data_IF_482178387844
#
_entry.id   IF_482178387844
#
_cell.length_a   1.000
_cell.length_b   1.000
_cell.length_c   1.000
_cell.angle_alpha   90.00
_cell.angle_beta   90.00
_cell.angle_gamma   90.00
#
_symmetry.space_group_name_H-M   'P 1'
#
loop_
_entity.id
_entity.type
_entity.pdbx_description
1 polymer ?
#
# COMPACT_ATOMS: atom_id res chain seq x y z
N UNK A 1 11.65 -15.16 0.62
CA UNK A 1 10.39 -16.01 0.23
C UNK A 1 9.23 -15.32 -0.41
N UNK A 2 8.71 -15.70 -1.40
CA UNK A 2 7.22 -15.03 -1.82
C UNK A 2 5.97 -15.01 -0.66
N UNK A 3 6.64 -14.65 0.60
CA UNK A 3 5.41 -14.44 1.38
C UNK A 3 4.97 -13.05 1.45
N UNK A 4 3.90 -12.65 0.52
CA UNK A 4 3.79 -11.51 0.19
C UNK A 4 2.86 -10.78 1.37
N UNK A 5 2.05 -11.62 2.31
CA UNK A 5 1.58 -11.20 3.33
C UNK A 5 2.79 -10.79 4.72
N UNK A 6 3.34 -11.80 4.86
CA UNK A 6 4.39 -11.08 5.76
C UNK A 6 5.28 -9.59 5.68
N UNK A 7 5.18 -8.78 4.70
CA UNK A 7 6.09 -7.55 5.27
C UNK A 7 4.29 -6.37 5.35
N UNK A 8 2.95 -6.95 5.09
CA UNK A 8 2.07 -6.28 6.06
C UNK A 8 1.80 -6.22 6.96
N UNK A 9 2.65 -7.65 7.87
CA UNK A 9 2.86 -7.57 9.25
C UNK A 9 3.25 -7.01 10.21
N UNK A 10 4.53 -6.68 9.27
CA UNK A 10 5.90 -6.02 10.23
C UNK A 10 5.14 -4.55 9.85
N UNK A 11 4.27 -4.11 9.18
CA UNK A 11 4.16 -2.63 9.48
C UNK A 11 3.21 -2.54 10.05
N UNK A 12 2.45 -2.74 10.84
CA UNK A 12 0.94 -3.07 11.82
C UNK A 12 1.42 -2.11 13.27
N UNK A 13 2.82 -2.48 13.52
CA UNK A 13 2.88 -1.39 14.48
C UNK A 13 2.86 0.03 14.23
N UNK A 14 3.34 0.24 13.10
CA UNK A 14 3.36 1.67 12.06
C UNK A 14 1.82 2.45 12.94
N UNK A 15 0.85 1.69 12.54
CA UNK A 15 -0.51 2.18 12.80
C UNK A 15 -0.64 2.99 13.74
N UNK A 16 0.12 2.72 14.36
CA UNK A 16 0.01 3.83 16.30
C UNK A 16 -0.30 5.43 15.42
N UNK A 17 1.13 5.70 14.30
CA UNK A 17 0.92 6.78 14.31
C UNK A 17 0.02 7.66 12.94
N UNK A 18 -1.36 7.33 12.95
CA UNK A 18 -2.09 8.48 11.53
C UNK A 18 -1.90 9.20 11.02
N UNK A 19 -1.42 9.93 11.73
CA UNK A 19 -1.15 11.34 11.38
C UNK A 19 -0.08 11.29 10.27
N UNK A 20 1.06 10.54 10.25
CA UNK A 20 2.21 10.58 9.81
C UNK A 20 1.76 9.53 8.64
N UNK A 21 1.33 8.99 8.28
CA UNK A 21 0.72 7.56 7.45
C UNK A 21 -0.98 7.25 7.09
N UNK A 22 -0.78 7.19 6.24
CA UNK A 22 -2.25 5.98 5.44
C UNK A 22 -1.79 4.78 5.29
N UNK A 23 -2.34 3.62 6.27
CA UNK A 23 -2.43 2.46 6.46
C UNK A 23 -2.52 1.64 4.81
N UNK A 24 -3.34 2.23 3.93
CA UNK A 24 -3.57 1.02 2.97
C UNK A 24 -2.43 1.73 2.15
N UNK A 25 -1.66 2.94 1.99
CA UNK A 25 -0.56 2.81 1.45
C UNK A 25 0.54 2.17 1.95
N UNK A 26 0.69 2.42 3.21
CA UNK A 26 1.91 1.47 3.78
C UNK A 26 1.79 0.01 3.40
N UNK A 27 0.19 -0.41 3.36
CA UNK A 27 0.20 -2.05 3.03
C UNK A 27 0.55 -2.08 1.42
N UNK A 28 0.10 -1.43 0.42
CA UNK A 28 0.39 -1.60 -0.82
C UNK A 28 1.74 -1.60 -0.71
N UNK A 29 2.86 -0.32 -0.38
CA UNK A 29 3.99 -0.40 -0.55
C UNK A 29 4.57 -1.44 -0.31
N UNK A 30 4.34 -2.19 1.20
CA UNK A 30 5.14 -3.42 1.58
C UNK A 30 4.97 -4.34 0.32
N UNK A 31 3.36 -4.53 -0.42
CA UNK A 31 3.79 -5.28 -1.61
C UNK A 31 4.62 -5.36 -2.71
N UNK A 32 4.91 -3.57 -2.81
CA UNK A 32 5.41 -3.04 -3.95
C UNK A 32 6.32 -3.84 -4.80
N UNK A 33 7.50 -4.16 -4.26
CA UNK A 33 8.70 -4.81 -5.25
C UNK A 33 8.28 -6.52 -5.57
N UNK A 34 6.94 -6.98 -4.67
CA UNK A 34 5.73 -8.39 -4.94
C UNK A 34 5.70 -7.86 -6.69
N UNK A 35 5.19 -6.75 -7.00
CA UNK A 35 4.54 -6.64 -7.95
C UNK A 35 5.58 -6.74 -9.31
N UNK A 36 7.22 -6.61 -9.22
CA UNK A 36 7.92 -6.98 -9.87
C UNK A 36 7.75 -8.15 -10.60
N UNK A 37 7.43 -9.25 -9.67
CA UNK A 37 7.32 -11.01 -9.78
C UNK A 37 6.43 -11.49 -10.72
N UNK A 38 4.91 -10.18 -9.80
CA UNK A 38 3.77 -10.36 -10.79
C UNK A 38 3.52 -9.67 -12.19
N UNK A 39 4.04 -9.21 -12.80
CA UNK A 39 4.43 -8.23 -13.87
C UNK A 39 5.32 -8.99 -14.72
N UNK A 40 6.22 -9.35 -13.93
CA UNK A 40 7.41 -10.49 -15.26
C UNK A 40 7.05 -11.43 -15.40
N UNK A 41 5.93 -12.38 -14.50
CA UNK A 41 5.72 -13.55 -14.22
C UNK A 41 6.97 -14.42 -14.34
N UNK A 42 7.83 -14.11 -13.54
CA UNK A 42 9.18 -14.84 -13.42
C UNK A 42 9.59 -14.09 -11.76
N UNK A 43 10.28 -15.24 -11.55
CA UNK A 43 11.24 -15.36 -9.94
C UNK A 43 12.73 -14.31 -10.23
N UNK A 44 12.43 -13.34 -10.53
CA UNK A 44 13.40 -12.39 -10.57
C UNK A 44 13.17 -10.92 -10.45
N UNK A 45 13.63 -10.50 -8.89
CA UNK A 45 13.75 -9.18 -8.96
C UNK A 45 14.60 -8.81 -9.28
N UNK A 46 15.42 -7.57 -10.64
CA UNK A 46 16.32 -6.84 -10.69
C UNK A 46 16.07 -5.45 -10.64
N UNK A 47 15.11 -5.03 -10.77
CA UNK A 47 14.47 -3.42 -11.06
C UNK A 47 13.92 -3.13 -9.41
N UNK A 48 13.15 -3.56 -8.52
CA UNK A 48 12.96 -3.16 -7.32
C UNK A 48 14.38 -3.69 -6.15
N UNK A 49 15.13 -4.06 -6.18
CA UNK A 49 16.24 -3.91 -5.21
C UNK A 49 17.37 -3.47 -6.13
N UNK A 50 17.31 -1.87 -6.86
CA UNK A 50 17.82 -0.95 -7.34
C UNK A 50 17.76 0.08 -7.02
N UNK A 51 18.10 1.08 -5.77
CA UNK A 51 18.01 2.45 -5.76
C UNK A 51 16.93 3.16 -6.38
N UNK A 52 17.36 3.34 -7.68
CA UNK A 52 16.34 3.73 -8.58
C UNK A 52 15.06 3.45 -8.91
N UNK A 53 14.87 2.31 -9.03
CA UNK A 53 14.06 1.09 -9.27
C UNK A 53 13.25 1.46 -7.78
N UNK A 54 13.15 1.18 -6.65
CA UNK A 54 12.42 1.27 -5.60
C UNK A 54 11.46 3.14 -6.06
N UNK A 55 12.88 3.85 -6.43
CA UNK A 55 12.08 5.13 -6.58
C UNK A 55 11.51 5.41 -7.54
N UNK A 56 11.30 4.33 -8.62
CA UNK A 56 10.72 5.13 -9.98
C UNK A 56 9.71 4.02 -9.96
N UNK A 57 9.67 2.91 -9.81
CA UNK A 57 9.27 1.42 -10.13
C UNK A 57 8.14 1.33 -8.85
N UNK A 58 8.98 1.22 -7.44
CA UNK A 58 7.90 0.75 -6.12
C UNK A 58 7.47 2.05 -5.99
N UNK A 59 7.20 3.18 -6.11
CA UNK A 59 6.57 4.62 -5.85
C UNK A 59 5.57 4.55 -6.54
N UNK A 60 5.66 4.31 -7.56
CA UNK A 60 4.71 4.75 -8.88
C UNK A 60 3.80 3.62 -8.99
N UNK A 61 4.04 2.29 -8.65
CA UNK A 61 3.39 1.35 -8.18
C UNK A 61 2.20 0.93 -6.94
N UNK A 62 3.03 1.65 -5.86
CA UNK A 62 2.00 2.09 -4.49
C UNK A 62 1.12 2.97 -4.34
N UNK A 63 1.27 4.10 -5.80
CA UNK A 63 0.69 5.11 -6.15
C UNK A 63 -0.74 4.83 -6.92
N UNK A 64 -0.39 4.33 -7.84
CA UNK A 64 -1.67 3.95 -8.73
C UNK A 64 -2.31 2.44 -8.04
N UNK A 65 -1.55 2.07 -7.45
CA UNK A 65 -2.57 0.82 -6.82
C UNK A 65 -4.00 1.20 -5.76
N UNK A 66 -2.72 2.09 -4.61
CA UNK A 66 -3.72 2.99 -3.82
C UNK A 66 -4.82 3.68 -4.51
N UNK A 67 -4.55 4.31 -5.58
CA UNK A 67 -5.77 4.98 -6.54
C UNK A 67 -6.82 4.35 -6.90
N UNK A 68 -6.41 3.28 -7.71
CA UNK A 68 -7.42 2.05 -7.95
C UNK A 68 -8.35 1.13 -7.23
N UNK A 69 -7.28 1.09 -5.91
CA UNK A 69 -8.03 0.73 -4.53
C UNK A 69 -9.02 1.72 -4.11
N UNK A 70 -8.97 2.91 -3.89
CA UNK A 70 -9.97 3.62 -3.25
C UNK A 70 -11.20 4.05 -4.01
N UNK A 71 -10.57 3.60 -5.46
CA UNK A 71 -11.37 4.60 -6.55
C UNK A 71 -12.36 3.65 -7.16
N UNK A 72 -12.25 2.64 -7.40
CA UNK A 72 -12.33 1.52 -7.48
C UNK A 72 -13.24 0.11 -6.88
N UNK A 73 -12.00 -0.18 -6.20
CA UNK A 73 -12.45 -1.10 -5.26
C UNK A 73 -13.20 -0.83 -4.24
N UNK A 74 -12.75 -0.53 -3.04
CA UNK A 74 -13.21 0.32 -2.14
C UNK A 74 -14.85 0.37 -2.07
N UNK A 75 -15.21 0.85 -2.62
CA UNK A 75 -16.59 1.09 -2.69
C UNK A 75 -17.27 -0.18 -2.41
N UNK A 76 -17.11 -0.64 -3.59
CA UNK A 76 -18.03 -1.92 -3.99
C UNK A 76 -17.65 -3.04 -3.13
N UNK A 77 -16.25 -3.39 -2.75
CA UNK A 77 -16.03 -4.14 -1.68
C UNK A 77 -16.89 -4.23 -0.25
N UNK A 78 -17.10 -2.88 0.16
CA UNK A 78 -17.87 -2.41 1.23
C UNK A 78 -19.06 -2.77 1.43
N UNK A 79 -19.61 -2.42 -0.07
CA UNK A 79 -21.25 -3.06 -0.18
C UNK A 79 -21.72 -3.95 -0.24
N UNK A 80 -20.93 -4.93 -0.89
CA UNK A 80 -20.80 -6.60 -0.82
C UNK A 80 -20.58 -7.11 0.26
N UNK A 81 -19.81 -6.53 0.98
CA UNK A 81 -19.79 -7.51 2.22
C UNK A 81 -20.93 -8.10 3.19
N UNK A 82 -20.94 -9.43 4.34
CA UNK A 82 -21.80 -9.35 4.78
C UNK A 82 -22.26 -8.66 6.07
N UNK A 83 -23.05 -8.05 6.58
CA UNK A 83 -23.86 -7.44 7.51
C UNK A 83 -22.98 -7.15 8.29
N UNK A 84 -22.15 -8.10 9.15
CA UNK A 84 -21.41 -8.23 10.44
C UNK A 84 -19.88 -7.05 9.58
N UNK A 85 -19.49 -7.32 8.92
CA UNK A 85 -18.06 -6.36 8.36
C UNK A 85 -18.98 -4.89 7.77
N UNK A 86 -20.01 -5.23 7.09
CA UNK A 86 -20.76 -3.61 6.46
C UNK A 86 -20.59 -2.62 7.80
N UNK A 87 -21.02 -3.04 8.56
CA UNK A 87 -21.55 -1.86 9.94
C UNK A 87 -19.75 -1.44 9.94
N UNK A 88 -18.95 -2.64 10.00
CA UNK A 88 -17.95 -1.99 10.89
C UNK A 88 -16.77 -1.05 9.97
N UNK A 89 -17.49 -1.05 8.39
CA UNK A 89 -16.64 -0.73 7.48
C UNK A 89 -17.74 0.73 7.04
N UNK A 90 -19.00 0.68 7.10
CA UNK A 90 -19.39 1.43 6.14
C UNK A 90 -19.50 3.12 6.41
N UNK A 91 -18.44 3.64 7.43
CA UNK A 91 -18.02 4.58 7.88
C UNK A 91 -16.77 5.21 6.58
N UNK A 92 -16.35 4.23 6.05
CA UNK A 92 -14.79 4.46 5.64
C UNK A 92 -15.73 5.07 3.56
N UNK A 93 -16.86 4.23 3.78
CA UNK A 93 -17.52 4.75 2.49
C UNK A 93 -17.60 6.64 2.10
N UNK A 94 -17.81 7.02 3.01
CA UNK A 94 -18.00 8.69 3.23
C UNK A 94 -16.56 9.15 3.13
N UNK A 95 -15.65 8.58 3.26
CA UNK A 95 -13.86 9.11 3.23
C UNK A 95 -13.66 9.36 1.71
N UNK A 96 -13.06 11.05 1.86
CA UNK A 96 -12.54 11.52 0.81
C UNK A 96 -11.48 11.20 0.52
N UNK A 97 -10.54 10.36 -0.26
CA UNK A 97 -9.22 9.83 -0.65
C UNK A 97 -8.79 10.80 -1.36
N UNK A 98 -9.10 12.04 -2.27
CA UNK A 98 -8.56 12.84 -2.84
C UNK A 98 -8.09 13.97 -2.71
N UNK A 99 -9.05 14.51 -1.45
CA UNK A 99 -8.71 15.56 -0.11
C UNK A 99 -7.46 14.86 0.98
N UNK A 100 -7.73 13.91 1.48
CA UNK A 100 -6.59 13.53 2.56
C UNK A 100 -5.41 13.26 1.28
N UNK A 101 -5.52 12.76 0.36
CA UNK A 101 -3.86 13.16 -0.27
C UNK A 101 -2.96 13.99 -0.84
N UNK A 102 -4.11 15.20 -0.76
CA UNK A 102 -4.09 16.49 -1.22
C UNK A 102 -3.45 17.36 0.12
N UNK A 103 -3.69 16.75 1.22
CA UNK A 103 -3.45 16.96 2.95
C UNK A 103 -2.42 16.21 2.99
N UNK A 104 -1.74 15.48 2.86
CA UNK A 104 -1.19 14.37 3.31
C UNK A 104 0.37 14.04 1.47
N UNK A 105 0.12 15.18 0.94
CA UNK A 105 0.89 14.80 0.01
C UNK A 105 2.78 14.27 -0.05
N UNK A 106 3.47 14.80 0.97
CA UNK A 106 4.38 14.82 1.73
C UNK A 106 4.83 13.31 2.59
N UNK A 107 3.82 12.70 3.06
CA UNK A 107 3.39 11.39 3.72
C UNK A 107 3.68 10.08 2.61
N UNK A 108 2.85 10.63 1.19
CA UNK A 108 3.23 9.38 0.59
C UNK A 108 4.36 9.18 -0.17
N UNK A 109 5.53 10.48 -0.42
CA UNK A 109 6.80 10.60 -0.77
C UNK A 109 7.90 9.44 0.55
N UNK A 110 7.41 9.96 1.93
CA UNK A 110 8.32 9.63 2.92
C UNK A 110 7.79 8.09 3.29
N UNK A 111 6.91 7.53 2.60
CA UNK A 111 7.36 5.96 2.40
C UNK A 111 8.23 5.05 2.66
N UNK A 112 9.07 5.74 1.81
CA UNK A 112 10.23 5.00 0.95
C UNK A 112 10.88 4.40 1.63
N UNK A 113 11.43 5.09 3.47
CA UNK A 113 12.37 4.90 4.11
C UNK A 113 11.68 3.32 4.82
N UNK A 114 11.08 2.65 4.57
CA UNK A 114 10.28 1.19 5.52
C UNK A 114 10.62 0.48 4.75
N UNK A 115 10.92 0.33 3.91
CA UNK A 115 11.43 -0.58 2.68
C UNK A 115 12.86 -1.16 2.87
N UNK A 116 13.55 0.10 2.85
CA UNK A 116 15.34 -0.58 3.12
C UNK A 116 15.70 -0.82 4.88
N UNK A 117 14.59 -1.21 5.50
CA UNK A 117 14.57 -1.90 6.83
C UNK A 117 14.14 -3.32 6.56
N UNK A 118 13.45 -3.54 5.99
CA UNK A 118 12.66 -5.18 6.10
C UNK A 118 13.89 -5.87 4.82
N UNK A 119 14.43 -5.42 3.64
CA UNK A 119 15.03 -5.78 2.70
C UNK A 119 16.69 -6.45 3.09
N UNK A 120 16.75 -6.15 4.63
CA UNK A 120 17.93 -6.38 5.24
C UNK A 120 17.81 -7.53 5.70
N UNK A 121 16.77 -8.08 6.07
CA UNK A 121 16.08 -9.63 6.75
C UNK A 121 16.32 -10.77 5.25
#
# INVERSE_FOLDING_TARGET
>A
MPFTFAHPAIILPLYKKPHLFSMTTLIIDSMAPDFEYFLRMEVKSTLSHSLAGIFLFDLSMTLVMTYIFHFIVRNTLIKNLPNFFYRRFANYLTFNWNKYCCQHWGGCFVQLSVYYKILLI
#
